data_IF_773210373700
#
_entry.id   IF_773210373700
#
_cell.length_a   1.000
_cell.length_b   1.000
_cell.length_c   1.000
_cell.angle_alpha   90.00
_cell.angle_beta   90.00
_cell.angle_gamma   90.00
#
_symmetry.space_group_name_H-M   'P 1'
#
loop_
_entity.id
_entity.type
_entity.pdbx_description
1 polymer ?
#
# COMPACT_ATOMS: atom_id res chain seq x y z
N UNK A 1 19.92 3.08 1.40
CA UNK A 1 19.39 4.80 0.76
C UNK A 1 19.26 5.60 1.73
N UNK A 2 19.80 6.77 1.35
CA UNK A 2 19.92 7.98 2.51
C UNK A 2 18.98 8.69 1.81
N UNK A 3 18.58 8.48 3.27
CA UNK A 3 17.27 9.99 3.52
C UNK A 3 18.02 11.22 3.61
N UNK A 4 17.90 12.57 3.11
CA UNK A 4 17.85 13.76 4.06
C UNK A 4 16.95 13.94 4.18
N UNK A 5 16.52 14.32 5.90
CA UNK A 5 14.83 14.90 5.86
C UNK A 5 13.71 13.95 6.28
N UNK A 6 14.38 12.96 6.07
CA UNK A 6 13.39 11.49 6.17
C UNK A 6 12.34 11.69 4.97
N UNK A 7 12.92 12.60 4.13
CA UNK A 7 12.13 12.30 2.47
C UNK A 7 13.14 11.70 1.56
N UNK A 8 12.39 10.40 0.85
CA UNK A 8 13.40 9.77 -0.07
C UNK A 8 13.70 11.13 -1.47
N UNK A 9 15.16 10.82 -1.27
CA UNK A 9 15.47 11.99 -2.71
C UNK A 9 14.96 11.51 -4.18
N UNK A 10 14.62 10.07 -4.26
CA UNK A 10 14.04 9.36 -5.25
C UNK A 10 12.40 8.66 -4.95
N UNK A 11 11.45 9.41 -4.87
CA UNK A 11 10.33 8.64 -3.90
C UNK A 11 9.95 7.95 -4.70
N UNK A 12 9.31 7.96 -5.88
CA UNK A 12 9.26 6.88 -7.09
C UNK A 12 9.66 5.55 -6.81
N UNK A 13 11.35 5.68 -6.94
CA UNK A 13 12.32 4.31 -6.93
C UNK A 13 11.64 3.78 -5.79
N UNK A 14 11.68 4.53 -4.59
CA UNK A 14 11.79 4.24 -3.35
C UNK A 14 10.03 3.19 -3.03
N UNK A 15 9.10 3.81 -3.43
CA UNK A 15 7.93 2.81 -3.77
C UNK A 15 8.18 2.00 -4.40
N UNK A 16 8.61 1.68 -6.03
CA UNK A 16 9.25 0.87 -6.45
C UNK A 16 9.43 -0.40 -6.03
N UNK A 17 10.51 0.31 -4.98
CA UNK A 17 11.73 -0.69 -4.47
C UNK A 17 10.44 -1.80 -2.76
N UNK A 18 9.89 -0.91 -2.21
CA UNK A 18 8.91 -0.90 -1.56
C UNK A 18 7.81 -2.58 -1.96
N UNK A 19 7.22 -2.06 -2.79
CA UNK A 19 6.13 -2.89 -3.70
C UNK A 19 6.71 -4.43 -4.46
N UNK A 20 7.92 -3.80 -4.73
CA UNK A 20 8.94 -5.30 -5.15
C UNK A 20 9.62 -6.34 -4.49
N UNK A 21 9.49 -5.50 -3.27
CA UNK A 21 9.59 -6.43 -1.87
C UNK A 21 9.57 -7.46 -1.66
N UNK A 22 9.48 -9.03 -1.63
CA UNK A 22 9.32 -10.19 -1.17
C UNK A 22 8.71 -10.18 0.02
N UNK A 23 9.24 -9.06 1.11
CA UNK A 23 8.40 -9.27 2.22
C UNK A 23 7.09 -7.76 2.76
N UNK A 24 6.17 -7.77 0.88
CA UNK A 24 5.14 -7.14 0.92
C UNK A 24 4.34 -8.43 1.52
N UNK A 25 3.54 -8.41 2.24
CA UNK A 25 2.21 -9.59 2.36
C UNK A 25 0.75 -8.69 2.89
N UNK A 26 0.06 -9.63 2.09
CA UNK A 26 -1.39 -9.38 2.37
C UNK A 26 -1.41 -8.59 4.22
N UNK A 27 -2.44 -8.19 3.99
CA UNK A 27 -2.81 -7.97 5.50
C UNK A 27 -4.72 -7.75 5.40
N UNK A 28 -4.83 -7.72 6.56
CA UNK A 28 -6.47 -6.77 7.22
C UNK A 28 -6.48 -5.55 7.26
N UNK A 29 -6.83 -4.79 6.60
CA UNK A 29 -7.05 -3.19 7.82
C UNK A 29 -8.51 -3.75 8.97
N UNK A 30 -8.35 -2.80 9.66
CA UNK A 30 -9.75 -2.89 10.77
C UNK A 30 -10.58 -2.25 9.89
N UNK A 31 -11.96 -3.30 10.02
CA UNK A 31 -13.38 -3.50 9.56
C UNK A 31 -14.05 -1.78 8.87
N UNK A 32 -14.04 -1.34 9.75
CA UNK A 32 -14.15 0.56 9.09
C UNK A 32 -13.74 1.24 7.92
N UNK A 33 -12.45 0.81 8.06
CA UNK A 33 -11.09 1.17 7.17
C UNK A 33 -11.70 0.42 6.04
N UNK A 34 -11.72 -0.70 5.93
CA UNK A 34 -12.07 -1.80 4.36
C UNK A 34 -13.57 -1.39 4.22
N UNK A 35 -14.20 -0.87 5.08
CA UNK A 35 -15.87 -0.63 4.08
C UNK A 35 -15.28 0.53 3.46
N UNK A 36 -14.94 1.89 4.11
CA UNK A 36 -14.69 2.89 3.30
C UNK A 36 -14.16 3.12 2.07
N UNK A 37 -13.02 1.97 2.42
CA UNK A 37 -12.26 1.42 1.13
C UNK A 37 -12.64 1.16 -0.31
N UNK A 38 -13.49 -0.27 0.38
CA UNK A 38 -14.34 -0.58 -0.58
C UNK A 38 -15.40 0.14 -1.11
N UNK A 39 -15.69 1.05 -0.34
CA UNK A 39 -16.98 1.80 -1.33
C UNK A 39 -16.13 3.06 -1.92
N UNK A 40 -15.34 3.46 -1.73
CA UNK A 40 -14.46 4.34 -2.71
C UNK A 40 -14.04 3.71 -3.90
N UNK A 41 -13.68 1.93 -4.23
CA UNK A 41 -12.83 1.71 -5.22
C UNK A 41 -14.27 0.88 -6.14
N UNK A 42 -15.41 0.50 -5.09
CA UNK A 42 -16.74 -0.19 -5.94
C UNK A 42 -16.21 -1.62 -6.48
N UNK A 43 -15.01 -2.16 -6.20
CA UNK A 43 -14.11 -2.92 -6.40
C UNK A 43 -13.62 -3.48 -5.61
N UNK A 44 -13.40 -5.34 -5.10
CA UNK A 44 -12.77 -5.78 -4.20
C UNK A 44 -11.69 -5.03 -3.90
N UNK A 45 -10.81 -4.80 -2.85
CA UNK A 45 -9.59 -4.06 -2.62
C UNK A 45 -8.95 -5.12 -1.64
N UNK A 46 -7.58 -5.64 -2.14
CA UNK A 46 -6.66 -6.12 -1.52
C UNK A 46 -5.72 -5.09 -0.35
N UNK A 47 -5.21 -5.29 0.49
CA UNK A 47 -4.57 -4.87 1.61
C UNK A 47 -2.82 -5.49 1.64
N UNK A 48 -2.30 -4.48 1.72
CA UNK A 48 -0.66 -5.24 1.89
C UNK A 48 0.34 -4.30 2.73
N UNK A 49 0.98 -4.43 3.28
CA UNK A 49 1.88 -4.06 4.40
C UNK A 49 3.67 -4.54 4.19
N UNK A 50 3.99 -4.38 5.15
CA UNK A 50 5.39 -4.64 5.05
C UNK A 50 5.14 -4.81 6.85
N UNK A 51 5.37 -6.27 7.76
CA UNK A 51 5.22 -6.42 8.46
C UNK A 51 5.99 -5.41 9.80
N UNK A 52 5.01 -4.79 10.87
CA UNK A 52 6.03 -3.89 11.65
C UNK A 52 5.67 -2.21 11.05
N UNK A 53 5.30 -2.22 9.68
CA UNK A 53 5.15 -1.08 9.17
C UNK A 53 3.72 -0.47 9.65
N UNK A 54 3.54 0.93 9.74
CA UNK A 54 2.29 1.75 9.72
C UNK A 54 1.80 1.90 8.37
N UNK A 55 2.54 1.57 7.00
CA UNK A 55 2.26 1.88 5.80
C UNK A 55 1.60 0.68 4.99
N UNK A 56 0.26 1.42 4.81
CA UNK A 56 -0.45 0.91 4.07
C UNK A 56 -0.87 0.69 2.45
N UNK A 57 -0.46 0.07 1.50
CA UNK A 57 -0.94 -0.70 -0.01
C UNK A 57 -2.10 -0.81 0.05
N UNK A 58 -3.01 0.21 -0.78
CA UNK A 58 -4.22 -0.54 -1.44
C UNK A 58 -4.34 -1.00 -2.81
N UNK A 59 -4.63 -2.07 -3.19
CA UNK A 59 -4.54 -2.53 -4.52
C UNK A 59 -5.74 -3.19 -4.81
N UNK A 60 -6.61 -2.60 -6.15
CA UNK A 60 -7.46 -3.36 -6.95
C UNK A 60 -7.32 -3.92 -7.78
N UNK A 61 -7.87 -5.45 -8.01
CA UNK A 61 -7.18 -6.44 -8.93
C UNK A 61 -8.07 -6.21 -9.85
N UNK A 62 -7.54 -5.79 -11.26
CA UNK A 62 -8.38 -6.08 -12.56
C UNK A 62 -7.88 -7.56 -13.53
N UNK A 63 -7.91 -8.01 -14.45
CA UNK A 63 -8.16 -8.77 -15.18
C UNK A 63 -6.83 -9.65 -14.80
N UNK A 64 -5.29 -8.74 -15.23
CA UNK A 64 -4.08 -9.40 -14.82
C UNK A 64 -3.22 -8.66 -14.94
N UNK A 65 -3.66 -7.10 -14.29
CA UNK A 65 -3.02 -6.57 -13.34
C UNK A 65 -3.23 -5.81 -11.64
N UNK A 66 -2.66 -5.62 -11.47
CA UNK A 66 -3.39 -5.00 -9.78
C UNK A 66 -2.40 -3.86 -9.59
N UNK A 67 -4.12 -2.57 -9.59
CA UNK A 67 -3.10 -1.02 -9.65
C UNK A 67 -3.43 -0.89 -8.32
N UNK A 68 -1.91 -0.41 -7.69
CA UNK A 68 -2.14 0.56 -6.53
C UNK A 68 -2.96 1.94 -6.95
N UNK A 69 -3.95 1.93 -5.89
CA UNK A 69 -4.80 3.06 -5.58
C UNK A 69 -4.70 4.14 -4.47
N UNK A 70 -4.08 3.78 -3.67
CA UNK A 70 -3.77 4.40 -2.30
C UNK A 70 -2.42 3.93 -1.60
N UNK A 71 -1.71 5.13 -0.71
CA UNK A 71 -0.51 4.37 0.13
C UNK A 71 -0.95 5.30 1.24
N UNK A 72 -1.39 5.19 2.29
CA UNK A 72 -1.14 5.38 3.53
C UNK A 72 -0.51 5.20 4.76
N UNK A 73 -0.36 5.87 5.95
CA UNK A 73 -0.17 5.53 7.26
C UNK A 73 -1.14 5.59 8.05
N UNK A 74 -1.27 4.51 8.95
CA UNK A 74 -1.84 4.24 9.93
C UNK A 74 -1.21 5.46 11.35
N UNK A 75 -2.27 6.36 12.12
CA UNK A 75 -1.41 7.36 12.90
C UNK A 75 -1.14 5.77 14.25
#
# INVERSE_FOLDING_TARGET
>A
MRLSDGVPKHPWKALCTKLLCPRLTKTQLPESASIQKAKKYAQEAEFWQHVGSKMHFVMVSGDSMKTLVTVFAVK
#
